data_IF_982850927163
#
_entry.id   IF_982850927163
#
_cell.length_a   1.000
_cell.length_b   1.000
_cell.length_c   1.000
_cell.angle_alpha   90.00
_cell.angle_beta   90.00
_cell.angle_gamma   90.00
#
_symmetry.space_group_name_H-M   'P 1'
#
loop_
_entity.id
_entity.type
_entity.pdbx_description
1 polymer ?
#
# COMPACT_ATOMS: atom_id res chain seq x y z
N UNK A 1 41.39 7.97 5.67
CA UNK A 1 40.37 7.18 6.37
C UNK A 1 39.23 8.63 6.64
N UNK A 2 38.47 8.60 6.27
CA UNK A 2 36.99 9.49 6.81
C UNK A 2 35.96 10.08 5.79
N UNK A 3 35.10 8.44 5.32
CA UNK A 3 33.59 8.77 4.94
C UNK A 3 33.06 10.06 4.07
N UNK A 4 33.34 9.06 3.02
CA UNK A 4 31.87 8.80 1.97
C UNK A 4 30.90 8.11 2.74
N UNK A 5 29.99 9.23 3.28
CA UNK A 5 28.59 9.05 3.79
C UNK A 5 28.08 8.24 2.75
N UNK A 6 27.85 6.76 2.76
CA UNK A 6 26.59 6.24 1.78
C UNK A 6 25.51 6.75 2.35
N UNK A 7 25.39 7.84 1.20
CA UNK A 7 23.83 8.12 1.35
C UNK A 7 23.24 6.86 1.30
N UNK A 8 22.36 6.25 1.58
CA UNK A 8 21.47 5.00 1.07
C UNK A 8 20.07 5.17 1.48
N UNK A 9 19.93 6.09 0.24
CA UNK A 9 18.23 6.27 0.39
C UNK A 9 17.63 5.36 0.56
N UNK A 10 16.32 5.22 1.50
CA UNK A 10 15.68 4.47 1.98
C UNK A 10 14.73 4.77 0.49
N UNK A 11 14.47 3.27 -0.19
CA UNK A 11 13.99 3.67 -1.63
C UNK A 11 12.60 2.85 -1.21
N UNK A 12 11.41 3.00 -1.02
CA UNK A 12 10.62 2.02 -1.15
C UNK A 12 9.57 1.47 -2.47
N UNK A 13 9.79 0.45 -2.47
CA UNK A 13 10.05 -0.61 -3.49
C UNK A 13 8.43 -1.18 -3.90
N UNK A 14 7.59 -0.29 -4.15
CA UNK A 14 5.96 -0.70 -4.67
C UNK A 14 5.53 -1.45 -5.43
N UNK A 15 5.47 -2.53 -5.65
CA UNK A 15 5.08 -3.54 -6.47
C UNK A 15 3.58 -3.11 -6.92
N UNK A 16 2.97 -2.95 -8.14
CA UNK A 16 1.48 -2.99 -8.14
C UNK A 16 1.43 -4.29 -9.24
N UNK A 17 0.66 -5.31 -9.12
CA UNK A 17 0.09 -6.61 -9.61
C UNK A 17 -1.15 -6.64 -9.76
N UNK A 18 -1.16 -6.58 -11.06
CA UNK A 18 -2.63 -7.27 -11.61
C UNK A 18 -2.66 -8.81 -12.26
N UNK A 19 -3.60 -9.30 -11.31
CA UNK A 19 -4.08 -10.43 -12.31
C UNK A 19 -4.36 -10.73 -14.21
N UNK A 20 -4.00 -11.08 -14.77
CA UNK A 20 -4.40 -11.31 -16.07
C UNK A 20 -6.30 -11.68 -16.37
N UNK A 21 -6.70 -12.23 -15.26
CA UNK A 21 -7.74 -12.55 -15.03
C UNK A 21 -8.78 -11.56 -14.45
N UNK A 22 -9.92 -11.30 -14.26
CA UNK A 22 -10.57 -9.76 -13.87
C UNK A 22 -10.98 -9.80 -12.60
N UNK A 23 -10.16 -10.22 -11.98
CA UNK A 23 -10.14 -10.02 -10.46
C UNK A 23 -8.86 -9.70 -10.26
N UNK A 24 -8.13 -9.11 -11.30
CA UNK A 24 -6.77 -8.09 -11.17
C UNK A 24 -6.54 -6.76 -11.33
N UNK A 25 -7.58 -5.93 -11.70
CA UNK A 25 -7.71 -4.60 -11.83
C UNK A 25 -7.53 -3.60 -10.70
N UNK A 26 -7.90 -4.59 -9.55
CA UNK A 26 -8.17 -3.38 -8.24
C UNK A 26 -6.45 -2.52 -7.99
N UNK A 27 -5.65 -3.46 -8.32
CA UNK A 27 -3.88 -2.75 -7.70
C UNK A 27 -3.74 -1.56 -8.08
N UNK A 28 -4.64 -0.80 -8.73
CA UNK A 28 -4.60 0.51 -9.14
C UNK A 28 -3.25 0.48 -10.46
N UNK A 29 -2.85 -0.80 -10.95
CA UNK A 29 -1.91 -0.58 -12.24
C UNK A 29 -2.78 0.06 -13.44
N UNK A 30 -1.41 1.27 -13.92
CA UNK A 30 -1.85 1.64 -15.24
C UNK A 30 -1.58 0.72 -16.62
N UNK A 31 -0.57 -0.46 -16.25
CA UNK A 31 0.14 -0.84 -17.20
C UNK A 31 -0.16 -2.00 -16.77
N UNK A 32 -0.53 -2.95 -18.52
CA UNK A 32 -0.66 -4.62 -18.34
C UNK A 32 0.77 -5.53 -18.03
N UNK A 33 1.70 -4.66 -18.03
CA UNK A 33 3.26 -5.33 -17.92
C UNK A 33 3.67 -5.20 -16.52
N UNK A 34 3.82 -6.39 -15.67
CA UNK A 34 4.34 -6.53 -14.17
C UNK A 34 5.68 -5.67 -14.28
N UNK A 35 5.62 -4.49 -13.34
CA UNK A 35 7.03 -3.47 -13.01
C UNK A 35 6.68 -3.33 -11.60
N UNK A 36 8.16 -2.71 -11.38
CA UNK A 36 8.57 -2.04 -10.04
C UNK A 36 8.41 -0.79 -10.20
N UNK A 37 8.04 -0.12 -8.72
CA UNK A 37 8.26 1.61 -8.69
C UNK A 37 9.22 1.34 -7.44
N UNK A 38 10.12 1.97 -7.57
CA UNK A 38 11.07 2.58 -6.66
C UNK A 38 11.51 4.24 -6.44
N UNK A 39 10.65 4.07 -5.36
CA UNK A 39 10.84 5.90 -4.80
C UNK A 39 11.48 5.55 -3.93
N UNK A 40 12.27 7.05 -4.02
CA UNK A 40 13.02 7.68 -3.04
C UNK A 40 12.24 8.14 -1.73
N UNK A 41 12.33 7.87 -0.47
CA UNK A 41 11.62 8.18 0.97
C UNK A 41 11.77 9.47 0.95
N UNK A 42 12.56 10.32 0.85
CA UNK A 42 13.29 11.77 1.24
C UNK A 42 12.40 12.73 0.00
N UNK A 43 11.93 12.10 -1.08
CA UNK A 43 11.09 12.63 -2.37
C UNK A 43 9.99 13.12 -1.36
N UNK A 44 9.29 11.63 -1.12
CA UNK A 44 7.98 11.47 -0.56
C UNK A 44 7.50 12.54 0.47
N UNK A 45 8.57 13.11 1.43
CA UNK A 45 8.56 13.71 2.66
C UNK A 45 8.42 15.35 1.85
N UNK A 46 8.55 15.53 0.92
CA UNK A 46 8.77 16.95 0.43
C UNK A 46 7.16 17.62 0.80
N UNK A 47 7.45 18.94 1.34
CA UNK A 47 5.97 19.60 1.76
C UNK A 47 5.28 18.94 3.06
N UNK A 48 6.08 18.09 3.57
CA UNK A 48 5.19 17.84 4.97
C UNK A 48 6.03 17.96 6.07
N UNK A 49 6.96 18.59 6.23
CA UNK A 49 8.19 19.20 6.97
C UNK A 49 7.03 19.66 8.18
N UNK A 50 6.19 20.62 7.55
CA UNK A 50 5.65 22.17 8.45
C UNK A 50 3.89 21.28 9.13
N UNK A 51 4.28 19.96 8.90
CA UNK A 51 2.66 19.10 9.62
C UNK A 51 2.72 19.44 11.00
N UNK A 52 2.00 20.06 11.90
CA UNK A 52 1.88 20.33 12.91
C UNK A 52 0.86 19.77 13.66
N UNK A 53 0.05 18.35 13.80
CA UNK A 53 -0.84 17.54 13.44
C UNK A 53 0.18 16.61 14.36
N UNK A 54 1.13 16.48 15.11
CA UNK A 54 1.63 15.76 16.20
C UNK A 54 2.03 14.37 15.80
N UNK A 55 2.32 14.11 14.72
CA UNK A 55 3.27 12.70 14.29
C UNK A 55 3.70 13.11 12.59
N UNK A 56 5.08 13.53 12.80
CA UNK A 56 6.26 13.29 11.57
C UNK A 56 6.03 12.08 10.65
N UNK A 57 5.58 12.35 9.63
CA UNK A 57 5.42 11.60 8.27
C UNK A 57 6.46 10.71 8.29
N UNK A 58 6.25 9.42 8.23
CA UNK A 58 6.72 7.99 8.11
C UNK A 58 6.18 6.77 7.02
N UNK A 59 6.42 6.37 6.40
CA UNK A 59 6.19 5.21 5.69
C UNK A 59 5.04 4.38 6.17
N UNK A 60 4.42 4.15 6.05
CA UNK A 60 3.01 3.28 6.61
C UNK A 60 3.21 1.64 7.01
N UNK A 61 3.64 1.48 5.72
CA UNK A 61 4.81 0.08 5.98
C UNK A 61 5.43 -0.27 6.99
N UNK A 62 6.47 0.75 7.21
CA UNK A 62 7.57 1.10 8.41
C UNK A 62 6.79 1.08 9.77
N UNK A 63 5.34 1.89 9.68
CA UNK A 63 4.79 2.06 11.04
C UNK A 63 4.23 0.90 11.35
N UNK A 64 3.53 -0.41 10.48
CA UNK A 64 2.50 -1.27 10.80
C UNK A 64 3.16 -2.48 10.83
N UNK A 65 4.75 -2.60 10.89
CA UNK A 65 5.66 -3.23 10.72
C UNK A 65 5.81 -3.97 12.62
N UNK A 66 5.53 -4.75 12.96
CA UNK A 66 5.90 -5.41 14.07
C UNK A 66 4.87 -4.56 15.11
N UNK A 67 4.22 -3.92 14.39
CA UNK A 67 3.26 -2.84 15.29
C UNK A 67 1.61 -3.95 14.82
N UNK A 68 0.83 -3.80 16.23
CA UNK A 68 -0.95 -3.19 15.96
C UNK A 68 -1.19 -2.04 15.82
N UNK A 69 -1.11 -1.34 14.27
CA UNK A 69 -1.99 -0.53 14.52
C UNK A 69 -3.47 -0.83 13.39
N UNK A 70 -4.31 0.25 13.83
CA UNK A 70 -5.91 -0.10 14.15
C UNK A 70 -5.37 0.46 11.96
N UNK A 71 -5.41 -0.37 11.10
CA UNK A 71 -6.00 0.38 9.74
C UNK A 71 -7.54 -0.13 9.55
N UNK A 72 -8.11 0.66 8.43
CA UNK A 72 -9.61 0.29 7.84
C UNK A 72 -9.54 -0.89 6.96
N UNK A 73 -8.02 -1.26 6.65
CA UNK A 73 -7.95 -2.40 5.60
C UNK A 73 -6.74 -3.09 6.19
N UNK A 74 -7.16 -4.23 5.64
CA UNK A 74 -5.83 -5.68 6.14
C UNK A 74 -4.45 -5.67 5.68
N UNK A 75 -3.13 -4.85 6.06
CA UNK A 75 -1.65 -5.22 5.37
C UNK A 75 -1.37 -6.24 6.55
N UNK A 76 -0.83 -7.09 5.45
CA UNK A 76 0.40 -8.45 5.88
C UNK A 76 1.67 -7.27 6.04
N UNK A 77 2.25 -7.42 7.17
CA UNK A 77 3.99 -7.44 7.35
C UNK A 77 4.81 -8.29 7.60
N UNK A 78 6.07 -8.37 7.09
CA UNK A 78 7.44 -9.27 7.64
C UNK A 78 8.46 -8.22 7.87
N UNK A 79 9.08 -8.34 9.15
CA UNK A 79 10.06 -7.61 9.06
C UNK A 79 11.36 -8.07 8.25
N UNK A 80 12.46 -7.49 7.50
CA UNK A 80 13.47 -7.75 6.74
C UNK A 80 14.92 -6.88 7.45
N UNK A 81 15.89 -7.64 7.31
CA UNK A 81 16.86 -6.25 6.86
C UNK A 81 17.50 -6.65 5.77
N UNK A 82 18.91 -5.14 5.52
CA UNK A 82 19.88 -5.39 4.23
C UNK A 82 20.71 -7.07 4.28
N UNK A 83 20.77 -7.09 5.28
CA UNK A 83 21.75 -8.42 5.92
C UNK A 83 20.98 -9.62 5.33
N UNK A 84 19.64 -10.27 5.17
CA UNK A 84 19.18 -11.12 4.98
C UNK A 84 19.48 -11.54 3.52
N UNK A 85 19.46 -12.98 3.34
CA UNK A 85 19.70 -13.50 2.25
C UNK A 85 18.35 -13.20 1.28
N UNK A 86 18.70 -13.52 -0.24
CA UNK A 86 18.04 -13.27 -1.29
C UNK A 86 16.98 -14.88 -0.93
N UNK A 87 17.20 -15.60 -0.66
CA UNK A 87 16.38 -17.17 -0.27
C UNK A 87 15.27 -16.50 1.00
N UNK A 88 15.70 -15.65 2.27
CA UNK A 88 15.18 -15.68 3.53
C UNK A 88 13.91 -14.62 3.11
N UNK A 89 14.54 -13.41 1.92
CA UNK A 89 13.58 -12.23 1.78
C UNK A 89 12.46 -13.01 0.59
N UNK A 90 12.89 -14.16 -0.33
CA UNK A 90 11.70 -14.38 -1.18
C UNK A 90 10.69 -15.44 -0.05
N UNK A 91 11.37 -16.33 1.09
CA UNK A 91 10.34 -16.98 1.61
C UNK A 91 9.25 -16.25 2.52
N UNK A 92 10.40 -14.84 2.64
CA UNK A 92 9.21 -13.77 3.79
C UNK A 92 8.25 -13.13 2.70
N UNK A 93 8.38 -12.84 1.44
CA UNK A 93 7.31 -12.46 0.33
C UNK A 93 6.28 -13.59 0.78
N UNK A 94 6.57 -15.03 0.51
CA UNK A 94 5.73 -15.78 -0.31
C UNK A 94 5.06 -16.26 1.18
N UNK A 95 5.54 -16.43 2.16
CA UNK A 95 4.78 -16.09 3.38
C UNK A 95 3.83 -15.03 3.75
N UNK A 96 4.01 -13.92 3.45
CA UNK A 96 2.62 -12.74 3.02
C UNK A 96 1.94 -12.95 2.33
N UNK A 97 1.84 -13.72 0.77
CA UNK A 97 1.19 -13.88 -0.39
C UNK A 97 0.54 -14.82 0.30
N UNK A 98 0.74 -16.20 0.81
CA UNK A 98 0.02 -16.93 1.56
C UNK A 98 -1.15 -16.50 2.17
N UNK A 99 -1.05 -15.85 3.20
CA UNK A 99 -2.04 -14.77 3.97
C UNK A 99 -2.58 -14.07 3.50
N UNK A 100 -2.11 -13.31 2.43
CA UNK A 100 -3.45 -12.24 1.64
C UNK A 100 -3.95 -13.13 1.00
N UNK A 101 -3.41 -14.21 0.25
CA UNK A 101 -4.40 -15.13 -0.62
C UNK A 101 -5.82 -15.66 0.25
N UNK A 102 -5.24 -16.55 1.59
CA UNK A 102 -6.07 -17.31 2.19
C UNK A 102 -7.30 -16.31 3.03
N UNK A 103 -6.86 -14.80 3.14
CA UNK A 103 -7.85 -13.66 3.72
C UNK A 103 -8.51 -13.42 2.59
N UNK A 104 -7.88 -13.33 1.57
CA UNK A 104 -9.14 -12.70 0.39
C UNK A 104 -9.91 -14.09 -0.10
N UNK A 105 -9.63 -15.17 -0.17
CA UNK A 105 -10.27 -16.10 -0.60
C UNK A 105 -10.55 -17.10 -0.12
N UNK A 106 -11.54 -17.60 0.44
CA UNK A 106 -12.22 -18.41 1.29
C UNK A 106 -11.92 -20.02 0.29
N UNK A 107 -11.01 -20.65 1.32
CA UNK A 107 -10.99 -22.33 0.94
C UNK A 107 -10.11 -22.61 -0.47
N UNK A 108 -9.34 -21.40 -0.92
CA UNK A 108 -8.21 -21.33 -1.85
C UNK A 108 -6.96 -21.80 -1.07
N UNK A 109 -6.28 -22.65 -1.96
CA UNK A 109 -4.48 -22.52 -1.35
C UNK A 109 -3.71 -21.63 -2.12
N UNK A 110 -3.29 -21.28 -2.08
CA UNK A 110 -1.83 -20.01 -2.28
C UNK A 110 -0.89 -21.13 -2.77
N UNK A 111 -0.61 -20.47 -4.01
CA UNK A 111 -0.03 -21.33 -5.45
C UNK A 111 1.38 -20.47 -5.14
N UNK A 112 2.49 -20.87 -5.27
CA UNK A 112 4.05 -20.29 -4.75
C UNK A 112 4.83 -19.77 -6.17
N UNK A 113 4.08 -20.16 -7.12
CA UNK A 113 4.64 -19.91 -8.82
C UNK A 113 3.07 -19.55 -9.84
N UNK A 114 3.70 -18.70 -10.85
CA UNK A 114 2.64 -18.67 -11.86
C UNK A 114 2.07 -16.93 -11.61
N UNK A 115 0.98 -17.06 -11.99
CA UNK A 115 -0.39 -15.83 -11.99
C UNK A 115 -0.30 -15.19 -10.71
N UNK A 116 -0.71 -14.27 -10.52
CA UNK A 116 -1.00 -13.70 -8.78
C UNK A 116 -2.80 -14.24 -8.89
N UNK A 117 -3.16 -14.99 -7.51
CA UNK A 117 -4.69 -15.56 -7.88
C UNK A 117 -5.23 -13.92 -7.04
N UNK A 118 -5.17 -12.97 -6.47
CA UNK A 118 -5.48 -11.65 -6.19
C UNK A 118 -4.85 -10.81 -6.75
N UNK A 119 -5.67 -9.78 -6.73
CA UNK A 119 -4.51 -8.07 -6.88
C UNK A 119 -4.36 -7.92 -5.75
N UNK A 120 -3.41 -7.25 -5.19
CA UNK A 120 -2.48 -6.42 -4.19
C UNK A 120 -1.45 -4.97 -4.37
N UNK A 121 -1.31 -4.80 -3.61
CA UNK A 121 0.06 -3.69 -3.22
C UNK A 121 0.73 -4.80 -2.65
N UNK A 122 2.21 -4.31 -2.71
CA UNK A 122 3.46 -4.65 -2.47
C UNK A 122 4.37 -3.61 -1.82
N UNK A 123 4.93 -2.94 -0.73
CA UNK A 123 5.87 -1.97 -0.42
C UNK A 123 7.01 -3.07 0.40
N UNK A 124 8.35 -2.86 0.13
CA UNK A 124 9.44 -2.86 0.63
C UNK A 124 10.17 -2.24 0.85
N UNK A 125 10.95 -1.88 1.87
CA UNK A 125 11.97 -1.03 2.66
C UNK A 125 13.47 -1.73 3.09
N UNK A 126 14.11 -1.10 3.51
CA UNK A 126 15.18 -1.83 4.20
C UNK A 126 14.84 -2.54 5.25
N UNK A 127 13.89 -2.30 6.21
CA UNK A 127 13.50 -2.70 7.35
C UNK A 127 11.86 -3.81 7.54
N UNK A 128 10.94 -3.30 6.58
CA UNK A 128 9.92 -4.00 6.32
C UNK A 128 9.72 -4.71 4.95
N UNK A 129 8.85 -5.30 4.67
CA UNK A 129 7.65 -5.74 3.52
C UNK A 129 6.40 -5.91 3.61
N UNK A 130 5.52 -5.50 3.28
CA UNK A 130 3.96 -4.79 3.65
C UNK A 130 3.62 -5.48 2.51
N UNK A 131 2.44 -6.38 2.28
CA UNK A 131 1.53 -6.33 1.24
C UNK A 131 -0.30 -6.31 2.10
N UNK A 132 -0.80 -5.80 0.94
CA UNK A 132 -2.40 -5.27 0.68
C UNK A 132 -3.25 -5.96 0.18
N UNK A 133 -3.95 -7.07 0.25
CA UNK A 133 -4.87 -7.50 -0.50
C UNK A 133 -5.90 -6.17 -1.05
N UNK A 134 -6.06 -6.21 -2.16
CA UNK A 134 -6.68 -5.49 -3.14
C UNK A 134 -8.38 -6.15 -3.59
N UNK A 135 -9.22 -5.22 -3.25
CA UNK A 135 -10.81 -5.31 -3.77
C UNK A 135 -11.45 -4.59 -4.65
N UNK A 136 -10.75 -3.26 -4.19
CA UNK A 136 -11.08 -2.47 -5.47
C UNK A 136 -10.08 -1.09 -5.54
N UNK A 137 -10.03 -0.92 -6.95
CA UNK A 137 -8.54 0.51 -6.97
C UNK A 137 -8.96 1.46 -6.01
N UNK A 138 -10.26 1.98 -5.84
CA UNK A 138 -10.66 3.54 -5.34
C UNK A 138 -12.10 3.07 -5.12
N UNK A 139 -12.56 4.44 -4.68
CA UNK A 139 -14.64 4.86 -4.37
C UNK A 139 -14.57 5.67 -5.48
N UNK A 140 -16.12 6.03 -5.96
CA UNK A 140 -16.75 7.38 -6.41
C UNK A 140 -16.77 7.74 -5.00
N UNK A 141 -16.85 9.35 -4.93
CA UNK A 141 -17.36 10.07 -4.01
C UNK A 141 -18.30 10.88 -4.41
N UNK A 142 -19.27 11.21 -3.91
CA UNK A 142 -20.20 12.04 -3.61
C UNK A 142 -20.62 13.09 -2.81
N UNK A 143 -20.97 14.19 -3.00
CA UNK A 143 -21.81 14.70 -2.47
C UNK A 143 -23.19 14.58 -1.54
N UNK A 144 -23.50 15.21 -0.49
CA UNK A 144 -24.72 15.00 0.37
C UNK A 144 -26.08 15.01 -0.51
N UNK A 145 -26.04 15.28 -1.71
CA UNK A 145 -27.04 16.36 -2.48
C UNK A 145 -27.36 14.24 -3.75
N UNK A 146 -26.30 13.59 -3.49
CA UNK A 146 -26.07 12.22 -4.60
C UNK A 146 -25.19 12.96 -5.89
N UNK A 147 -24.16 13.84 -6.07
CA UNK A 147 -23.59 14.58 -6.94
C UNK A 147 -22.41 14.02 -6.99
N UNK A 148 -22.12 13.46 -8.04
CA UNK A 148 -20.79 12.72 -7.95
C UNK A 148 -19.62 13.93 -8.18
N UNK A 149 -18.41 13.75 -6.81
CA UNK A 149 -17.67 14.76 -6.80
C UNK A 149 -16.33 14.30 -7.23
N UNK A 150 -16.03 13.11 -7.57
CA UNK A 150 -14.88 12.71 -8.42
C UNK A 150 -14.61 10.67 -8.00
N UNK A 151 -13.29 10.37 -8.68
CA UNK A 151 -13.50 8.85 -8.55
C UNK A 151 -11.84 8.95 -7.72
N UNK A 152 -11.89 8.73 -6.41
CA UNK A 152 -10.72 8.15 -5.85
C UNK A 152 -9.82 6.86 -5.68
N UNK A 153 -9.26 6.79 -6.90
CA UNK A 153 -8.01 5.79 -6.89
C UNK A 153 -6.80 5.92 -6.37
N UNK A 154 -7.12 4.78 -5.37
CA UNK A 154 -5.32 4.48 -4.95
C UNK A 154 -4.57 3.74 -5.45
N UNK A 155 -3.23 3.72 -5.33
CA UNK A 155 -2.64 2.66 -5.88
C UNK A 155 -1.71 2.68 -4.62
N UNK A 156 0.24 1.56 -4.83
CA UNK A 156 0.67 1.03 -4.02
C UNK A 156 1.38 2.20 -3.07
N UNK A 157 1.11 3.33 -3.19
CA UNK A 157 1.58 4.45 -2.66
C UNK A 157 0.98 4.03 -1.37
N UNK A 158 -0.01 3.86 -1.30
CA UNK A 158 -0.93 4.02 0.17
C UNK A 158 -0.41 3.56 0.98
N UNK A 159 0.58 2.47 0.89
CA UNK A 159 1.72 1.93 1.82
C UNK A 159 2.63 2.32 1.95
N UNK A 160 2.97 3.80 1.59
CA UNK A 160 4.04 4.46 2.30
C UNK A 160 3.24 5.95 3.19
N UNK A 161 1.91 5.72 3.43
CA UNK A 161 0.89 6.73 3.67
C UNK A 161 0.77 7.80 3.20
N UNK A 162 0.64 7.64 1.52
CA UNK A 162 0.67 8.77 0.34
C UNK A 162 -0.58 8.44 -0.82
N UNK A 163 -1.35 9.68 -0.64
CA UNK A 163 -2.56 9.65 -1.70
C UNK A 163 -2.31 10.65 -2.83
N UNK A 164 -2.47 9.97 -4.26
CA UNK A 164 -2.36 11.18 -5.27
C UNK A 164 -4.04 11.30 -5.91
N UNK A 165 -4.50 12.57 -6.09
CA UNK A 165 -5.79 12.96 -6.34
C UNK A 165 -5.09 13.82 -7.87
N UNK A 166 -6.67 13.57 -8.77
CA UNK A 166 -6.81 14.12 -9.98
C UNK A 166 -6.83 15.47 -9.96
N UNK A 167 -7.70 15.90 -8.52
CA UNK A 167 -8.44 17.43 -9.24
C UNK A 167 -8.32 18.07 -7.53
N UNK A 168 -8.66 19.71 -7.44
CA UNK A 168 -8.51 20.21 -5.96
C UNK A 168 -10.30 19.14 -5.44
N UNK A 169 -11.19 19.55 -6.12
CA UNK A 169 -12.11 18.72 -5.08
C UNK A 169 -11.98 17.64 -4.45
N UNK A 170 -11.12 16.57 -5.28
CA UNK A 170 -11.06 15.08 -4.46
C UNK A 170 -10.29 15.48 -3.49
N UNK A 171 -9.01 16.66 -3.20
CA UNK A 171 -7.93 16.69 -2.30
C UNK A 171 -8.75 16.94 -1.05
N UNK A 172 -9.61 18.19 -1.34
CA UNK A 172 -10.62 19.00 -0.19
C UNK A 172 -11.28 18.21 0.62
N UNK A 173 -12.27 17.19 -0.03
CA UNK A 173 -13.10 15.92 0.33
C UNK A 173 -12.35 15.43 1.75
N UNK A 174 -11.22 14.17 0.99
CA UNK A 174 -10.08 13.85 1.78
C UNK A 174 -9.47 14.49 2.90
N UNK A 175 -9.29 15.70 2.91
CA UNK A 175 -8.55 16.63 3.47
C UNK A 175 -9.34 17.34 4.61
N UNK A 176 -10.77 17.26 4.52
CA UNK A 176 -11.74 17.47 5.13
C UNK A 176 -12.68 16.88 6.25
N UNK A 177 -12.79 15.65 5.20
CA UNK A 177 -13.87 14.85 5.75
C UNK A 177 -13.58 13.49 6.21
N UNK A 178 -12.70 12.97 6.97
CA UNK A 178 -12.18 11.92 7.82
C UNK A 178 -12.81 11.00 7.29
N UNK A 179 -14.14 11.07 7.37
CA UNK A 179 -14.80 9.49 7.37
C UNK A 179 -15.13 9.27 5.92
N UNK A 180 -14.95 10.25 5.10
CA UNK A 180 -14.97 9.96 3.70
C UNK A 180 -13.58 9.28 3.63
N UNK A 181 -12.66 9.60 3.99
CA UNK A 181 -11.01 9.24 3.96
C UNK A 181 -11.26 7.71 4.36
N UNK A 182 -11.71 7.46 5.61
CA UNK A 182 -11.87 6.13 6.40
C UNK A 182 -12.62 5.33 5.28
N UNK A 183 -13.82 5.63 4.67
CA UNK A 183 -14.62 4.97 3.68
C UNK A 183 -13.73 4.64 2.78
N UNK A 184 -12.94 5.30 1.82
CA UNK A 184 -12.49 4.97 0.52
C UNK A 184 -11.41 4.18 1.21
N UNK A 185 -10.41 4.28 2.27
CA UNK A 185 -9.65 3.45 2.98
C UNK A 185 -9.94 2.06 3.12
N UNK A 186 -10.81 1.82 3.51
CA UNK A 186 -12.07 0.81 3.67
C UNK A 186 -12.40 -0.05 2.52
N UNK A 187 -12.97 0.86 1.47
CA UNK A 187 -13.37 0.25 0.41
C UNK A 187 -12.17 -0.55 -0.51
N UNK A 188 -10.86 0.12 -0.47
CA UNK A 188 -9.88 -0.54 -1.11
C UNK A 188 -9.70 -2.01 -1.32
N UNK A 189 -9.60 -2.37 0.31
CA UNK A 189 -9.06 -3.67 0.84
C UNK A 189 -10.17 -4.75 1.43
N UNK A 190 -9.21 -5.29 1.97
CA UNK A 190 -9.94 -6.64 2.77
C UNK A 190 -10.72 -5.54 4.22
N UNK A 191 -11.59 -5.39 4.60
CA UNK A 191 -11.48 -4.72 6.06
C UNK A 191 -11.25 -5.38 7.42
N UNK A 192 -10.61 -4.69 7.96
CA UNK A 192 -9.29 -5.57 9.05
C UNK A 192 -10.52 -5.88 10.26
N UNK A 193 -10.14 -6.71 10.87
CA UNK A 193 -10.88 -7.34 11.83
C UNK A 193 -10.30 -6.55 12.71
N UNK A 194 -11.22 -4.98 13.28
CA UNK A 194 -10.77 -4.60 14.10
C UNK A 194 -11.04 -5.39 15.86
N UNK A 195 -9.90 -6.02 16.87
CA UNK A 195 -10.23 -5.92 18.01
C UNK A 195 -10.93 -5.52 18.64
#
# INVERSE_FOLDING_TARGET
MQHMLVYKPTVALIRICSSSSTLGDHSGASQPHRHLQLLPVDRMKLGLENIENGSKWAILADKVCGNQEALPFTVFTSSISVEMSVEDRHLAYLSLYKRAVQAAMTNVEAIDEGEAQISYNFAMTNTCMALCPRTAEGMTVEDGSGNKIGDINLNGTVLAGTALVKNQAEWDILKTNITMLYRVLEGIGIPSKMP
#
